data_IF_385079182507
#
_entry.id   IF_385079182507
#
_cell.length_a   1.000
_cell.length_b   1.000
_cell.length_c   1.000
_cell.angle_alpha   90.00
_cell.angle_beta   90.00
_cell.angle_gamma   90.00
#
_symmetry.space_group_name_H-M   'P 1'
#
loop_
_entity.id
_entity.type
_entity.pdbx_description
1 polymer ?
#
# COMPACT_ATOMS: atom_id res chain seq x y z
N UNK A 1 12.89 21.54 -3.85
CA UNK A 1 14.00 21.14 -2.81
C UNK A 1 13.26 21.22 -1.19
N UNK A 2 13.04 22.12 -0.72
CA UNK A 2 13.03 22.47 0.30
C UNK A 2 11.33 21.89 0.85
N UNK A 3 10.70 21.72 0.19
CA UNK A 3 9.20 20.99 0.53
C UNK A 3 9.67 19.77 0.82
N UNK A 4 10.65 19.18 -0.32
CA UNK A 4 10.81 17.44 0.10
C UNK A 4 11.80 17.55 1.14
N UNK A 5 12.72 18.18 1.30
CA UNK A 5 13.30 18.09 2.89
C UNK A 5 12.55 17.87 4.56
N UNK A 6 11.49 18.92 4.18
CA UNK A 6 10.38 19.32 5.50
C UNK A 6 9.42 17.50 5.16
N UNK A 7 9.33 17.30 4.59
CA UNK A 7 8.66 15.87 4.01
C UNK A 7 7.41 16.33 3.63
N UNK A 8 7.23 17.48 3.11
CA UNK A 8 5.89 18.07 2.90
C UNK A 8 5.25 17.19 1.09
N UNK A 9 6.03 16.73 0.51
CA UNK A 9 6.65 16.28 -0.77
C UNK A 9 7.43 14.72 -0.64
N UNK A 10 6.76 13.68 -1.07
CA UNK A 10 7.70 12.73 -1.41
C UNK A 10 8.65 12.58 -1.93
N UNK A 11 8.63 13.16 -3.30
CA UNK A 11 9.65 13.16 -4.38
C UNK A 11 9.52 14.60 -5.20
N UNK A 12 10.38 15.06 -5.53
CA UNK A 12 11.02 16.06 -6.06
C UNK A 12 11.74 16.26 -7.28
N UNK A 13 10.79 16.26 -8.53
CA UNK A 13 10.97 15.78 -9.65
C UNK A 13 11.54 17.01 -10.69
N UNK A 14 12.52 16.87 -11.93
CA UNK A 14 12.82 17.66 -12.74
C UNK A 14 11.10 18.37 -12.92
N UNK A 15 10.69 19.59 -14.06
CA UNK A 15 9.92 20.22 -14.25
C UNK A 15 9.11 19.54 -15.50
N UNK A 16 8.03 19.43 -15.51
CA UNK A 16 7.74 18.83 -16.63
C UNK A 16 7.28 17.13 -16.43
N UNK A 17 8.10 16.76 -15.19
CA UNK A 17 7.82 15.25 -15.55
C UNK A 17 7.29 14.68 -14.20
N UNK A 18 6.35 15.81 -13.33
CA UNK A 18 5.64 15.52 -12.22
C UNK A 18 4.35 14.36 -12.48
N UNK A 19 3.70 14.48 -13.95
CA UNK A 19 2.75 13.88 -14.22
C UNK A 19 3.00 12.68 -14.89
N UNK A 20 4.13 12.01 -15.34
CA UNK A 20 4.99 10.62 -15.43
C UNK A 20 5.01 10.19 -14.17
N UNK A 21 6.12 10.79 -13.64
CA UNK A 21 6.61 10.15 -12.17
C UNK A 21 5.53 9.67 -11.48
N UNK A 22 4.85 10.46 -10.96
CA UNK A 22 3.33 10.42 -10.54
C UNK A 22 2.46 9.17 -10.90
N UNK A 23 2.19 9.40 -12.51
CA UNK A 23 1.82 7.76 -12.65
C UNK A 23 2.23 6.76 -12.69
N UNK A 24 3.63 6.62 -12.68
CA UNK A 24 4.93 5.45 -12.91
C UNK A 24 4.46 4.97 -11.17
N UNK A 25 4.48 5.55 -10.30
CA UNK A 25 4.29 5.56 -8.92
C UNK A 25 2.87 4.95 -8.71
N UNK A 26 1.36 5.35 -8.95
CA UNK A 26 0.66 5.26 -9.11
C UNK A 26 0.30 3.37 -10.04
N UNK A 27 0.68 3.41 -11.35
CA UNK A 27 0.96 1.95 -11.66
C UNK A 27 1.37 1.35 -10.46
N UNK A 28 2.50 1.31 -10.19
CA UNK A 28 3.38 0.34 -9.30
C UNK A 28 2.78 0.27 -8.19
N UNK A 29 2.09 1.43 -7.44
CA UNK A 29 1.26 0.91 -6.34
C UNK A 29 -0.16 -0.03 -6.85
N UNK A 30 -1.20 0.29 -8.17
CA UNK A 30 -2.09 -0.72 -8.54
C UNK A 30 -1.46 -2.31 -9.26
N UNK A 31 -0.40 -2.22 -8.88
CA UNK A 31 0.22 -3.63 -9.47
C UNK A 31 0.24 -4.57 -8.40
N UNK A 32 -0.24 -4.39 -6.94
CA UNK A 32 -0.67 -4.82 -5.85
C UNK A 32 -2.08 -5.21 -5.20
N UNK A 33 -2.01 -6.09 -4.10
CA UNK A 33 -3.15 -6.74 -3.88
C UNK A 33 -4.61 -5.05 -3.76
N UNK A 34 -5.36 -5.22 -4.49
CA UNK A 34 -6.58 -4.27 -3.74
C UNK A 34 -7.09 -4.35 -2.58
N UNK A 35 -7.18 -5.79 -2.25
CA UNK A 35 -7.75 -5.85 -1.09
C UNK A 35 -6.23 -5.31 0.63
N UNK A 36 -5.32 -5.82 0.28
CA UNK A 36 -4.54 -5.39 0.86
C UNK A 36 -4.20 -3.71 0.86
N UNK A 37 -4.03 -3.25 0.01
CA UNK A 37 -3.67 -1.55 -0.08
C UNK A 37 -5.05 -1.02 0.22
N UNK A 38 -6.32 -1.57 0.27
CA UNK A 38 -7.40 -0.80 1.14
C UNK A 38 -7.02 -0.86 2.58
N UNK A 39 -6.59 -2.31 3.27
CA UNK A 39 -6.55 -2.68 4.27
C UNK A 39 -5.37 -1.76 5.12
N UNK A 40 -4.56 -2.09 4.26
CA UNK A 40 -3.02 -0.83 4.79
C UNK A 40 -3.41 0.39 4.56
N UNK A 41 -4.79 1.06 3.89
CA UNK A 41 -4.31 2.41 3.98
C UNK A 41 -5.51 2.95 5.20
N UNK A 42 -6.46 2.14 5.06
CA UNK A 42 -7.37 2.24 6.24
C UNK A 42 -6.40 1.95 8.18
N UNK A 43 -5.75 1.14 8.13
CA UNK A 43 -4.77 0.64 9.01
C UNK A 43 -3.92 2.31 9.40
N UNK A 44 -3.49 2.64 8.67
CA UNK A 44 -2.63 4.00 8.41
C UNK A 44 -3.33 5.06 8.95
N UNK A 45 -4.85 5.10 8.70
CA UNK A 45 -5.57 6.10 8.73
C UNK A 45 -6.20 6.50 10.15
N UNK A 46 -6.53 5.05 10.43
CA UNK A 46 -6.88 4.78 12.27
C UNK A 46 -5.84 4.73 12.86
N UNK A 47 -4.69 4.53 12.57
CA UNK A 47 -3.31 4.36 13.62
C UNK A 47 -3.41 5.27 14.03
N UNK A 48 -2.89 6.64 13.32
CA UNK A 48 -2.32 7.67 13.55
C UNK A 48 -2.59 8.72 14.81
N UNK A 49 -1.59 8.86 15.35
CA UNK A 49 -2.02 9.69 16.50
C UNK A 49 -2.30 8.96 17.50
N UNK A 50 -2.56 7.53 17.18
CA UNK A 50 -2.43 6.60 18.90
C UNK A 50 -1.38 6.07 19.43
N UNK A 51 -1.47 5.89 21.10
CA UNK A 51 -0.50 4.94 21.75
C UNK A 51 -0.03 3.64 20.67
N UNK A 52 1.04 3.18 20.60
CA UNK A 52 1.60 2.11 19.92
C UNK A 52 1.15 0.87 20.45
N UNK A 53 0.36 0.61 21.60
CA UNK A 53 -0.72 -0.37 21.69
C UNK A 53 -1.77 -0.38 20.99
N UNK A 54 -2.25 0.70 20.73
CA UNK A 54 -3.74 0.62 20.43
C UNK A 54 -3.80 0.96 18.74
N UNK A 55 -2.30 0.97 18.20
CA UNK A 55 -1.92 1.26 16.69
C UNK A 55 -1.51 -0.28 15.92
N UNK A 56 -1.10 -1.16 17.28
CA UNK A 56 -0.95 -2.63 17.22
C UNK A 56 -2.30 -3.46 16.59
N UNK A 57 -3.31 -3.00 17.55
CA UNK A 57 -4.74 -3.75 17.70
C UNK A 57 -5.01 -3.65 16.43
N UNK A 58 -5.44 -1.70 15.97
CA UNK A 58 -5.59 -1.76 14.65
C UNK A 58 -5.10 -2.48 13.16
N UNK A 59 -3.27 -2.50 13.45
CA UNK A 59 -3.13 -2.88 12.66
C UNK A 59 -3.46 -4.74 12.59
N UNK A 60 -3.66 -5.26 13.65
CA UNK A 60 -3.76 -6.48 13.35
C UNK A 60 -5.52 -6.72 13.27
N UNK A 61 -6.46 -5.85 13.33
CA UNK A 61 -7.27 -6.35 13.13
C UNK A 61 -7.55 -5.72 11.27
N UNK A 62 -6.67 -5.09 10.97
CA UNK A 62 -6.55 -4.86 9.39
C UNK A 62 -6.04 -5.89 8.83
N UNK A 63 -4.90 -6.82 9.14
CA UNK A 63 -4.20 -8.02 9.00
C UNK A 63 -5.27 -9.20 8.53
N UNK A 64 -6.49 -9.42 9.55
CA UNK A 64 -7.08 -10.46 9.42
C UNK A 64 -8.38 -10.16 9.08
N UNK A 65 -8.29 -9.12 8.52
CA UNK A 65 -9.37 -8.62 7.14
C UNK A 65 -8.73 -9.10 6.08
N UNK A 66 -7.23 -9.12 5.64
CA UNK A 66 -7.30 -9.07 4.82
C UNK A 66 -6.89 -10.70 4.52
N UNK A 67 -6.24 -11.99 5.83
CA UNK A 67 -5.96 -12.85 5.50
C UNK A 67 -6.14 -14.38 5.28
N UNK A 68 -7.88 -13.63 5.22
CA UNK A 68 -8.81 -14.84 4.20
C UNK A 68 -9.01 -14.51 2.76
N UNK A 69 -8.57 -13.26 2.25
CA UNK A 69 -8.92 -12.86 1.32
C UNK A 69 -8.49 -13.53 0.01
N UNK A 70 -9.36 -13.36 -1.17
CA UNK A 70 -8.67 -14.44 -2.51
C UNK A 70 -7.46 -13.65 -2.97
N UNK A 71 -7.33 -12.57 -3.09
CA UNK A 71 -6.03 -12.05 -2.77
C UNK A 71 -4.63 -12.61 -2.18
N UNK A 72 -5.00 -13.07 -1.02
CA UNK A 72 -4.00 -13.30 0.06
C UNK A 72 -3.69 -14.91 -0.86
N UNK A 73 -4.49 -16.02 -0.89
CA UNK A 73 -4.44 -16.75 -1.58
C UNK A 73 -3.43 -16.37 -2.82
N UNK A 74 -4.17 -16.05 -3.70
CA UNK A 74 -3.65 -15.28 -5.28
C UNK A 74 -1.82 -15.51 -4.74
N UNK A 75 -1.87 -14.19 -3.59
CA UNK A 75 -0.12 -13.80 -3.76
C UNK A 75 0.59 -14.36 -3.24
N UNK A 76 0.19 -15.71 -2.02
CA UNK A 76 1.28 -16.79 -1.93
C UNK A 76 1.23 -17.83 -3.33
N UNK A 77 -0.11 -18.11 -4.06
CA UNK A 77 0.45 -19.09 -4.98
C UNK A 77 1.51 -18.73 -6.10
N UNK A 78 1.21 -16.98 -6.53
CA UNK A 78 2.42 -16.37 -7.24
C UNK A 78 3.53 -16.33 -6.96
N UNK A 79 3.88 -15.99 -5.49
CA UNK A 79 5.31 -16.00 -5.06
C UNK A 79 5.96 -17.19 -4.95
N UNK A 80 5.15 -18.43 -4.81
CA UNK A 80 5.57 -19.90 -4.82
C UNK A 80 5.80 -20.52 -6.07
N UNK A 81 5.38 -20.27 -7.14
CA UNK A 81 5.29 -20.25 -8.90
C UNK A 81 6.33 -19.09 -8.93
N UNK A 82 6.96 -18.47 -8.51
CA UNK A 82 7.51 -17.51 -9.03
C UNK A 82 6.93 -16.76 -10.40
N UNK A 83 5.20 -16.31 -10.54
CA UNK A 83 5.28 -15.64 -11.27
C UNK A 83 4.30 -14.40 -11.00
N UNK A 84 3.94 -13.52 -11.92
CA UNK A 84 3.22 -12.28 -11.74
C UNK A 84 1.69 -12.38 -10.96
N UNK A 85 1.14 -11.90 -9.95
CA UNK A 85 -0.19 -12.06 -9.30
C UNK A 85 -1.39 -11.64 -10.39
N UNK A 86 -2.46 -12.31 -10.54
CA UNK A 86 -3.50 -11.88 -10.96
C UNK A 86 -4.65 -11.34 -9.84
N UNK A 87 -4.49 -10.23 -9.10
CA UNK A 87 -5.56 -10.00 -8.38
C UNK A 87 -7.05 -10.12 -8.41
N UNK A 88 -7.50 -11.12 -7.71
CA UNK A 88 -9.07 -11.20 -7.86
C UNK A 88 -9.72 -9.67 -7.05
N UNK A 89 -9.19 -9.32 -6.14
CA UNK A 89 -9.61 -8.12 -5.47
C UNK A 89 -11.04 -8.25 -4.77
N UNK A 90 -11.24 -9.60 -3.96
CA UNK A 90 -12.25 -10.29 -2.69
C UNK A 90 -11.01 -11.16 -1.77
#
# INVERSE_FOLDING_TARGET
DEAGRLGLVDQVVEAGRDRDEALALAARIAGNSPVGLRAAKRALRLGVGLELRAGLEVEDAAWRATAFSGDRAEGVAAFNEKRRPAWPGE
#
